data_IF_506952453222
#
_entry.id   IF_506952453222
#
_cell.length_a   1.000
_cell.length_b   1.000
_cell.length_c   1.000
_cell.angle_alpha   90.00
_cell.angle_beta   90.00
_cell.angle_gamma   90.00
#
_symmetry.space_group_name_H-M   'P 1'
#
loop_
_entity.id
_entity.type
_entity.pdbx_description
1 polymer ?
#
# COMPACT_ATOMS: atom_id res chain seq x y z
N UNK A 1 -69.71 3.65 14.69
CA UNK A 1 -68.87 3.24 14.18
C UNK A 1 -68.27 4.52 13.04
N UNK A 2 -67.35 5.22 14.49
CA UNK A 2 -65.95 6.27 13.47
C UNK A 2 -64.75 6.20 14.36
N UNK A 3 -64.32 5.23 14.48
CA UNK A 3 -62.94 5.65 15.44
C UNK A 3 -61.99 4.30 14.38
N UNK A 4 -62.15 3.61 13.80
CA UNK A 4 -60.96 3.27 13.10
C UNK A 4 -60.12 3.84 11.78
N UNK A 5 -60.99 4.89 11.36
CA UNK A 5 -59.79 5.45 10.52
C UNK A 5 -58.67 6.72 11.01
N UNK A 6 -59.29 6.72 12.34
CA UNK A 6 -57.80 7.77 12.81
C UNK A 6 -56.64 6.65 13.50
N UNK A 7 -57.10 5.20 13.51
CA UNK A 7 -55.88 4.61 14.17
C UNK A 7 -55.25 4.02 12.69
N UNK A 8 -55.89 3.74 11.83
CA UNK A 8 -54.71 3.59 10.35
C UNK A 8 -53.65 4.40 9.93
N UNK A 9 -54.37 5.65 10.16
CA UNK A 9 -53.86 7.04 9.53
C UNK A 9 -52.39 6.82 10.43
N UNK A 10 -52.54 7.22 11.53
CA UNK A 10 -51.38 7.28 12.79
C UNK A 10 -50.42 5.96 12.29
N UNK A 11 -51.12 4.67 12.31
CA UNK A 11 -50.29 4.29 11.91
C UNK A 11 -49.50 3.53 10.50
N UNK A 12 -50.10 4.47 9.85
CA UNK A 12 -49.57 4.53 8.14
C UNK A 12 -47.97 5.88 8.41
N UNK A 13 -48.74 7.26 9.26
CA UNK A 13 -47.61 7.69 9.45
C UNK A 13 -46.60 7.27 10.19
N UNK A 14 -46.44 6.37 10.91
CA UNK A 14 -45.54 6.45 12.05
C UNK A 14 -44.78 4.89 11.15
N UNK A 15 -45.05 4.51 10.54
CA UNK A 15 -44.79 3.66 9.59
C UNK A 15 -43.89 4.70 8.29
N UNK A 16 -43.98 5.69 7.78
CA UNK A 16 -43.42 6.26 6.53
C UNK A 16 -42.41 7.06 7.40
N UNK A 17 -42.65 7.27 8.76
CA UNK A 17 -41.62 7.70 9.52
C UNK A 17 -39.82 7.07 9.95
N UNK A 18 -40.28 6.16 9.74
CA UNK A 18 -39.39 4.19 10.01
C UNK A 18 -39.18 4.37 8.75
N UNK A 19 -39.72 4.23 8.07
CA UNK A 19 -39.14 4.22 6.96
C UNK A 19 -37.95 5.40 6.02
N UNK A 20 -38.42 6.63 6.29
CA UNK A 20 -37.21 8.06 6.55
C UNK A 20 -36.38 8.01 6.90
N UNK A 21 -36.36 7.64 8.01
CA UNK A 21 -35.39 7.47 9.17
C UNK A 21 -34.11 6.06 8.44
N UNK A 22 -34.88 4.72 8.22
CA UNK A 22 -33.71 3.83 7.44
C UNK A 22 -33.44 4.42 6.69
N UNK A 23 -33.94 4.89 5.68
CA UNK A 23 -33.70 5.39 4.45
C UNK A 23 -31.92 6.50 4.35
N UNK A 24 -32.28 7.36 5.35
CA UNK A 24 -31.21 8.26 5.70
C UNK A 24 -30.54 7.62 6.46
N UNK A 25 -30.60 6.74 7.38
CA UNK A 25 -29.41 6.15 7.85
C UNK A 25 -28.69 5.59 6.50
N UNK A 26 -28.86 4.82 6.17
CA UNK A 26 -28.52 4.29 5.14
C UNK A 26 -27.54 4.92 4.31
N UNK A 27 -28.01 6.25 3.69
CA UNK A 27 -27.50 7.12 2.99
C UNK A 27 -26.56 7.88 3.89
N UNK A 28 -26.55 8.13 4.93
CA UNK A 28 -25.53 8.42 5.82
C UNK A 28 -24.42 7.79 6.28
N UNK A 29 -24.66 6.66 6.38
CA UNK A 29 -23.49 5.36 6.77
C UNK A 29 -22.73 5.25 4.78
N UNK A 30 -23.22 5.29 4.18
CA UNK A 30 -22.80 5.08 2.62
C UNK A 30 -21.80 6.28 2.30
N UNK A 31 -22.56 7.28 2.50
CA UNK A 31 -21.61 8.66 2.66
C UNK A 31 -20.68 8.51 3.59
N UNK A 32 -20.93 8.08 4.78
CA UNK A 32 -19.41 7.90 5.88
C UNK A 32 -18.17 6.78 4.97
N UNK A 33 -18.75 5.73 4.59
CA UNK A 33 -17.95 4.97 3.41
C UNK A 33 -16.92 5.45 2.30
N UNK A 34 -17.80 6.15 1.40
CA UNK A 34 -17.57 7.02 1.01
C UNK A 34 -16.12 7.83 0.95
N UNK A 35 -16.86 7.97 1.91
CA UNK A 35 -15.69 9.51 2.53
C UNK A 35 -14.29 8.70 2.91
N UNK A 36 -14.16 7.83 3.97
CA UNK A 36 -13.17 7.56 4.09
C UNK A 36 -12.48 6.54 3.25
N UNK A 37 -13.41 6.04 2.31
CA UNK A 37 -12.77 5.43 1.09
C UNK A 37 -11.83 6.34 -0.14
N UNK A 38 -12.30 7.57 -0.29
CA UNK A 38 -12.22 8.94 -0.46
C UNK A 38 -10.94 9.12 -0.24
N UNK A 39 -10.95 9.21 1.60
CA UNK A 39 -9.54 10.09 1.81
C UNK A 39 -8.12 9.00 2.08
N UNK A 40 -8.91 7.45 2.19
CA UNK A 40 -7.46 6.52 1.93
C UNK A 40 -7.18 6.15 0.58
N UNK A 41 -8.23 6.73 -0.52
CA UNK A 41 -7.16 6.68 -1.27
C UNK A 41 -6.39 8.20 -2.03
N UNK A 42 -7.13 9.01 -1.25
CA UNK A 42 -5.72 10.21 -1.50
C UNK A 42 -4.40 9.87 -1.19
N UNK A 43 -4.24 9.68 0.29
CA UNK A 43 -3.19 9.11 0.81
C UNK A 43 -2.44 8.36 0.35
N UNK A 44 -3.08 7.33 -0.43
CA UNK A 44 -2.07 6.07 -1.44
C UNK A 44 -1.89 7.01 -2.27
N UNK A 45 -2.59 7.81 -3.12
CA UNK A 45 -1.90 8.18 -4.20
C UNK A 45 -0.75 9.68 -4.03
N UNK A 46 -1.03 10.38 -3.08
CA UNK A 46 0.23 11.50 -2.51
C UNK A 46 1.34 10.35 -2.24
N UNK A 47 0.65 9.18 -1.45
CA UNK A 47 2.49 8.45 -1.46
C UNK A 47 3.07 7.53 -2.27
N UNK A 48 2.18 7.24 -3.09
CA UNK A 48 2.64 6.68 -4.74
C UNK A 48 3.41 8.01 -5.24
N UNK A 49 2.82 9.12 -5.24
CA UNK A 49 3.37 10.30 -6.06
C UNK A 49 5.03 10.29 -5.62
N UNK A 50 4.83 10.51 -4.13
CA UNK A 50 5.80 10.58 -3.64
C UNK A 50 7.34 9.66 -3.50
N UNK A 51 6.59 8.59 -3.83
CA UNK A 51 7.23 7.14 -4.06
C UNK A 51 8.24 7.43 -5.50
N UNK A 52 7.06 8.19 -6.17
CA UNK A 52 8.03 7.97 -7.73
C UNK A 52 9.03 9.44 -8.18
N UNK A 53 8.37 10.19 -6.77
CA UNK A 53 9.64 11.33 -6.69
C UNK A 53 10.90 11.15 -6.04
N UNK A 54 10.90 9.88 -5.39
CA UNK A 54 11.98 9.25 -4.85
C UNK A 54 13.65 9.11 -5.59
N UNK A 55 14.15 9.49 -5.41
CA UNK A 55 16.11 9.35 -6.02
C UNK A 55 16.47 8.74 -4.61
N UNK A 56 17.32 7.68 -5.16
CA UNK A 56 18.36 7.12 -4.27
C UNK A 56 19.27 6.60 -5.82
N UNK A 57 20.68 7.25 -5.23
CA UNK A 57 21.84 6.98 -6.11
C UNK A 57 23.13 6.03 -5.09
N UNK A 58 23.00 5.42 -6.19
CA UNK A 58 24.23 4.33 -6.15
C UNK A 58 25.67 5.31 -6.06
N UNK A 59 26.55 5.71 -4.98
CA UNK A 59 27.36 6.59 -5.08
C UNK A 59 28.66 5.98 -5.60
N UNK A 60 29.01 4.68 -4.81
CA UNK A 60 29.89 4.01 -5.24
C UNK A 60 29.88 2.38 -4.98
N UNK A 61 30.22 1.71 -5.99
CA UNK A 61 30.58 -0.21 -5.50
C UNK A 61 31.82 -0.40 -5.72
N UNK A 62 32.70 -0.58 -4.49
CA UNK A 62 34.08 -1.39 -4.51
C UNK A 62 34.13 -3.07 -3.53
N UNK A 63 35.10 -3.43 -4.14
CA UNK A 63 35.06 -4.77 -4.04
C UNK A 63 36.11 -4.58 -3.22
N UNK A 64 35.92 -4.71 -1.50
CA UNK A 64 37.06 -4.67 -0.75
C UNK A 64 38.15 -5.91 -0.85
N UNK A 65 39.05 -5.80 -0.23
CA UNK A 65 40.78 -6.95 -0.26
C UNK A 65 40.19 -8.28 0.15
N UNK A 66 39.28 -8.07 0.76
CA UNK A 66 38.16 -9.09 1.77
C UNK A 66 37.72 -9.88 0.72
N UNK A 67 37.15 -10.02 -0.48
CA UNK A 67 36.26 -10.43 -1.14
C UNK A 67 34.69 -10.39 -0.68
N UNK A 68 34.20 -8.45 -0.02
CA UNK A 68 33.48 -8.56 0.14
C UNK A 68 33.25 -7.29 -0.66
N UNK A 69 32.03 -7.14 -1.07
CA UNK A 69 31.01 -5.60 -1.78
C UNK A 69 30.70 -4.65 -0.61
N UNK A 70 31.51 -3.75 -0.52
CA UNK A 70 31.07 -2.20 -0.13
C UNK A 70 30.45 -1.41 -1.31
N UNK A 71 29.50 -0.66 -0.66
CA UNK A 71 28.57 0.36 -1.80
C UNK A 71 27.72 1.23 -1.06
N UNK A 72 28.06 2.65 -1.04
CA UNK A 72 27.34 3.49 -0.58
C UNK A 72 26.28 4.02 -1.42
N UNK A 73 25.15 3.80 -0.77
CA UNK A 73 24.04 4.18 -1.64
C UNK A 73 23.40 6.12 -0.54
N UNK A 74 23.01 6.40 -1.42
CA UNK A 74 22.75 7.96 -0.98
C UNK A 74 21.36 8.30 -1.19
N UNK A 75 20.54 8.32 -0.41
CA UNK A 75 19.39 8.78 -0.67
C UNK A 75 18.95 10.29 -0.73
N UNK A 76 18.81 10.67 -1.40
CA UNK A 76 18.48 12.23 -1.79
C UNK A 76 17.16 12.86 -1.77
N UNK A 77 15.95 11.47 -1.95
CA UNK A 77 15.00 12.23 -1.33
C UNK A 77 14.69 12.55 -0.04
N UNK A 78 13.15 12.96 0.40
CA UNK A 78 12.79 13.56 1.20
C UNK A 78 12.16 12.57 2.54
N UNK A 79 11.63 11.19 1.79
CA UNK A 79 11.15 10.08 2.54
C UNK A 79 12.37 9.08 3.06
N UNK A 80 13.05 8.24 4.56
CA UNK A 80 13.77 7.54 4.26
C UNK A 80 13.14 6.26 3.86
N UNK A 81 14.16 5.78 3.23
CA UNK A 81 13.42 4.15 2.06
C UNK A 81 14.89 2.89 3.12
N UNK A 82 14.37 1.97 3.23
CA UNK A 82 14.27 0.74 3.89
C UNK A 82 15.11 -0.45 2.56
N UNK A 83 16.38 -0.18 2.40
CA UNK A 83 16.31 -1.27 1.43
C UNK A 83 16.49 -2.84 2.30
N UNK A 84 16.04 -3.55 1.32
CA UNK A 84 15.30 -5.09 1.76
C UNK A 84 16.13 -6.14 0.97
N UNK A 85 16.18 -5.74 0.04
CA UNK A 85 16.96 -6.55 -1.47
C UNK A 85 17.81 -6.00 -2.28
N UNK A 86 18.93 -6.52 -2.50
CA UNK A 86 20.19 -6.66 -3.22
C UNK A 86 20.31 -7.47 -4.51
N UNK A 87 20.81 -6.96 -5.62
CA UNK A 87 20.13 -8.44 -6.84
C UNK A 87 21.59 -7.75 -7.58
N UNK A 88 22.24 -8.70 -7.64
CA UNK A 88 24.03 -8.88 -8.25
C UNK A 88 24.11 -9.67 -9.25
N UNK A 89 23.85 -8.76 -10.99
CA UNK A 89 24.45 -9.68 -11.92
C UNK A 89 25.73 -9.27 -12.79
N UNK A 90 26.23 -10.74 -12.70
CA UNK A 90 27.50 -10.50 -13.47
C UNK A 90 27.53 -10.17 -14.64
N UNK A 91 27.86 -8.86 -15.43
CA UNK A 91 28.44 -8.78 -16.72
C UNK A 91 28.83 -9.42 -17.23
N UNK A 92 28.56 -10.29 -19.13
CA UNK A 92 29.09 -10.97 -19.75
C UNK A 92 29.08 -12.42 -19.16
N UNK A 93 28.54 -13.17 -18.27
CA UNK A 93 27.87 -14.56 -17.63
C UNK A 93 26.42 -14.60 -18.10
N UNK A 94 25.82 -15.74 -18.54
CA UNK A 94 24.74 -15.92 -19.14
C UNK A 94 23.99 -16.06 -17.31
N UNK A 95 22.78 -16.01 -17.08
CA UNK A 95 22.11 -16.67 -15.88
C UNK A 95 22.98 -16.29 -14.08
N UNK A 96 23.42 -15.82 -14.11
CA UNK A 96 24.28 -15.50 -12.72
C UNK A 96 23.30 -14.27 -12.32
N UNK A 97 22.15 -14.30 -11.30
CA UNK A 97 22.03 -13.60 -10.51
C UNK A 97 21.48 -13.79 -9.16
N UNK A 98 22.22 -12.95 -8.23
CA UNK A 98 22.54 -13.33 -6.57
C UNK A 98 21.73 -12.14 -6.19
N UNK A 99 20.96 -13.13 -5.31
CA UNK A 99 19.72 -12.31 -4.69
C UNK A 99 20.31 -12.04 -3.05
N UNK A 100 20.72 -10.62 -2.55
CA UNK A 100 20.79 -10.96 -1.14
C UNK A 100 19.76 -9.94 -0.53
N UNK A 101 19.27 -10.52 0.88
CA UNK A 101 18.45 -10.29 2.24
C UNK A 101 19.20 -9.46 2.75
N UNK A 102 18.79 -8.10 3.22
CA UNK A 102 19.28 -7.26 3.72
C UNK A 102 18.56 -6.70 5.21
N UNK A 103 18.52 -8.21 5.57
CA UNK A 103 18.06 -7.16 6.92
C UNK A 103 19.09 -7.08 8.21
N UNK A 104 18.58 -6.09 8.93
CA UNK A 104 19.58 -5.66 10.26
C UNK A 104 20.95 -6.53 10.62
N UNK A 105 21.23 -7.69 10.67
CA UNK A 105 21.69 -8.53 11.28
C UNK A 105 22.66 -9.50 10.77
N UNK A 106 22.09 -10.15 9.38
CA UNK A 106 22.43 -10.96 8.75
C UNK A 106 22.46 -10.73 7.32
N UNK A 107 23.44 -10.62 6.48
CA UNK A 107 23.29 -10.88 4.83
C UNK A 107 23.00 -11.92 4.02
N UNK A 108 21.95 -12.65 4.11
CA UNK A 108 21.49 -14.26 3.73
C UNK A 108 21.47 -14.28 1.91
N UNK A 109 22.12 -14.99 1.49
CA UNK A 109 22.17 -14.80 -0.34
C UNK A 109 21.81 -16.08 -0.41
N UNK A 110 20.74 -16.18 -1.88
CA UNK A 110 20.19 -17.76 -2.60
C UNK A 110 20.80 -17.14 -3.49
N UNK A 111 21.21 -18.28 -4.73
CA UNK A 111 21.45 -18.70 -5.94
C UNK A 111 20.05 -18.57 -6.91
N UNK A 112 19.37 -18.00 -7.37
CA UNK A 112 18.00 -17.86 -8.30
C UNK A 112 18.43 -19.03 -9.24
N UNK A 113 17.29 -19.81 -9.77
CA UNK A 113 17.45 -20.45 -11.06
C UNK A 113 17.02 -19.63 -11.80
N UNK A 114 17.52 -20.26 -13.29
CA UNK A 114 16.71 -18.93 -14.33
C UNK A 114 15.52 -18.72 -14.50
N UNK A 115 14.82 -20.19 -14.18
CA UNK A 115 13.19 -20.53 -13.87
C UNK A 115 12.21 -19.51 -13.05
N UNK A 116 13.05 -19.13 -12.06
CA UNK A 116 12.48 -18.73 -10.82
C UNK A 116 11.92 -17.36 -10.66
N UNK A 117 11.97 -16.31 -11.71
CA UNK A 117 12.54 -15.35 -12.22
C UNK A 117 10.93 -14.73 -11.95
N UNK A 118 9.77 -15.20 -11.57
CA UNK A 118 8.11 -14.70 -11.53
C UNK A 118 7.58 -14.73 -10.07
#
# INVERSE_FOLDING_TARGET
MTSHRGLSAIVGTVFLVAIVIGALSYVTYSMNILGNFSESLIVEEKRQADKQSEKFDITSVEITPTNKLDGVITNSGQIPVKIKTLWIEETGVPDTVQKFDIDQNYCTWEKIEPDKRY
#
